data_IF_660867430168
#
_entry.id   IF_660867430168
#
_cell.length_a   1.000
_cell.length_b   1.000
_cell.length_c   1.000
_cell.angle_alpha   90.00
_cell.angle_beta   90.00
_cell.angle_gamma   90.00
#
_symmetry.space_group_name_H-M   'P 1'
#
loop_
_entity.id
_entity.type
_entity.pdbx_description
1 polymer ?
#
# COMPACT_ATOMS: atom_id res chain seq x y z
N UNK A 1 6.05 12.71 -26.81
CA UNK A 1 6.98 11.84 -26.53
C UNK A 1 7.74 12.29 -25.26
N UNK A 2 6.93 12.05 -24.30
CA UNK A 2 7.67 12.05 -23.02
C UNK A 2 7.36 10.94 -22.31
N UNK A 3 8.70 10.82 -21.78
CA UNK A 3 8.69 9.84 -20.63
C UNK A 3 10.69 9.04 -20.12
N UNK A 4 10.61 9.02 -19.13
CA UNK A 4 12.22 7.75 -19.19
C UNK A 4 12.23 6.64 -19.46
N UNK A 5 13.00 6.04 -20.02
CA UNK A 5 12.99 5.00 -20.67
C UNK A 5 13.31 3.58 -19.33
N UNK A 6 12.06 2.76 -19.96
CA UNK A 6 12.07 1.48 -19.54
C UNK A 6 13.25 0.87 -19.16
N UNK A 7 14.00 0.18 -17.95
CA UNK A 7 15.02 -0.37 -18.06
C UNK A 7 16.56 0.42 -17.98
N UNK A 8 16.56 1.56 -18.54
CA UNK A 8 17.44 2.75 -18.27
C UNK A 8 17.79 2.84 -16.69
N UNK A 9 19.26 2.38 -16.07
CA UNK A 9 19.18 2.79 -14.83
C UNK A 9 18.94 3.70 -14.25
N UNK A 10 19.01 4.86 -14.82
CA UNK A 10 19.22 6.70 -14.33
C UNK A 10 17.69 6.85 -14.38
N UNK A 11 16.79 6.28 -15.10
CA UNK A 11 15.02 6.49 -14.55
C UNK A 11 14.71 6.93 -13.95
N UNK A 12 14.61 5.51 -12.69
CA UNK A 12 13.88 5.59 -11.46
C UNK A 12 14.38 7.21 -10.26
N UNK A 13 15.87 7.22 -10.67
CA UNK A 13 16.63 8.98 -10.16
C UNK A 13 15.95 9.73 -10.43
N UNK A 14 15.52 9.96 -11.70
CA UNK A 14 14.89 10.68 -12.54
C UNK A 14 13.83 11.31 -11.92
N UNK A 15 12.96 10.04 -12.20
CA UNK A 15 11.67 9.77 -11.57
C UNK A 15 11.35 10.43 -10.36
N UNK A 16 12.36 9.54 -9.22
CA UNK A 16 12.17 10.42 -7.75
C UNK A 16 12.66 11.75 -7.73
N UNK A 17 13.90 12.19 -8.27
CA UNK A 17 13.94 13.84 -8.02
C UNK A 17 12.61 14.91 -8.79
N UNK A 18 11.79 14.47 -9.66
CA UNK A 18 10.78 15.19 -9.75
C UNK A 18 9.56 14.83 -8.87
N UNK A 19 9.48 13.68 -8.15
CA UNK A 19 8.31 13.60 -7.49
C UNK A 19 8.81 14.53 -6.05
N UNK A 20 9.98 14.28 -5.73
CA UNK A 20 9.95 15.15 -4.75
C UNK A 20 10.08 16.88 -4.43
N UNK A 21 9.87 17.05 -5.32
CA UNK A 21 9.46 18.78 -5.99
C UNK A 21 8.31 18.84 -5.63
N UNK A 22 7.14 18.18 -5.91
CA UNK A 22 5.87 17.87 -5.24
C UNK A 22 5.69 17.42 -4.17
N UNK A 23 6.57 16.39 -3.17
CA UNK A 23 6.38 16.13 -1.94
C UNK A 23 7.08 17.25 -0.24
N UNK A 24 8.09 18.15 -1.44
CA UNK A 24 8.17 19.15 -0.54
C UNK A 24 7.31 20.21 -0.61
N UNK A 25 6.51 20.17 -2.10
CA UNK A 25 5.36 21.43 -1.92
C UNK A 25 4.64 21.10 -0.76
N UNK A 26 3.93 20.09 -1.04
CA UNK A 26 3.17 19.21 0.20
C UNK A 26 3.44 19.30 1.64
N UNK A 27 4.26 18.84 1.90
CA UNK A 27 5.26 19.48 3.48
C UNK A 27 5.23 20.54 3.67
N UNK A 28 5.69 21.76 2.83
CA UNK A 28 5.75 23.12 3.04
C UNK A 28 4.47 23.94 2.87
N UNK A 29 3.18 23.84 2.58
CA UNK A 29 2.13 24.43 2.56
C UNK A 29 1.15 24.11 4.08
N UNK A 30 0.97 25.38 4.63
CA UNK A 30 0.84 25.28 5.86
C UNK A 30 -0.95 25.04 5.48
N UNK A 31 -1.77 24.82 5.19
CA UNK A 31 -3.13 24.96 4.66
C UNK A 31 -3.07 23.32 4.15
N UNK A 32 -2.48 22.63 4.35
CA UNK A 32 -2.57 21.30 3.88
C UNK A 32 -1.95 20.58 5.31
N UNK A 33 -2.87 20.05 6.75
CA UNK A 33 -2.16 19.41 7.56
C UNK A 33 -2.44 17.94 7.43
N UNK A 34 -1.36 17.65 7.84
CA UNK A 34 -1.04 15.92 8.30
C UNK A 34 -1.33 15.42 9.28
N UNK A 35 -1.07 13.99 9.63
CA UNK A 35 -1.31 13.85 10.77
C UNK A 35 -0.21 13.53 11.45
N UNK A 36 -0.67 13.65 12.78
CA UNK A 36 0.54 13.45 14.14
C UNK A 36 1.28 12.56 14.73
N UNK A 37 2.22 12.12 14.20
CA UNK A 37 2.97 10.58 14.83
C UNK A 37 3.95 11.27 16.23
N UNK A 38 3.66 11.37 17.28
CA UNK A 38 4.53 11.28 18.08
C UNK A 38 4.73 13.22 18.13
N UNK A 39 6.04 13.68 17.94
CA UNK A 39 6.15 15.13 17.70
C UNK A 39 6.34 15.24 15.84
N UNK A 40 6.23 14.82 15.02
CA UNK A 40 6.39 14.57 13.70
C UNK A 40 4.77 15.24 13.13
N UNK A 41 5.08 16.20 12.26
CA UNK A 41 3.49 16.33 11.27
C UNK A 41 3.95 15.05 10.05
N UNK A 42 3.17 14.07 9.81
CA UNK A 42 3.05 13.38 8.46
C UNK A 42 2.21 13.98 7.58
N UNK A 43 2.58 14.91 6.14
CA UNK A 43 2.03 14.73 4.99
C UNK A 43 1.95 13.56 4.29
N UNK A 44 2.66 13.26 3.44
CA UNK A 44 2.73 11.79 2.90
C UNK A 44 3.69 11.08 3.52
N UNK A 45 3.80 9.81 2.49
CA UNK A 45 4.48 9.12 2.13
C UNK A 45 4.99 8.44 0.59
N UNK A 46 6.13 7.96 -0.21
CA UNK A 46 6.50 7.80 -1.02
C UNK A 46 7.01 6.61 -1.06
N UNK A 47 6.56 5.92 -2.54
CA UNK A 47 7.35 4.80 -2.96
C UNK A 47 6.77 4.18 -4.39
N UNK A 48 8.09 4.63 -5.15
CA UNK A 48 8.35 5.00 -6.65
C UNK A 48 6.88 5.94 -6.63
N UNK A 49 6.25 5.22 -7.52
CA UNK A 49 4.67 6.04 -8.63
C UNK A 49 3.75 5.84 -7.16
N UNK A 50 3.57 5.42 -6.32
CA UNK A 50 2.67 5.12 -4.96
C UNK A 50 2.95 6.08 -4.10
N UNK A 51 1.90 7.28 -4.11
CA UNK A 51 2.31 8.21 -3.34
C UNK A 51 0.47 8.04 -2.08
N UNK A 52 1.25 7.95 -0.62
CA UNK A 52 -0.14 7.61 0.47
C UNK A 52 -0.42 9.40 0.80
N UNK A 53 -1.12 10.14 1.21
CA UNK A 53 -1.47 11.72 1.47
C UNK A 53 -2.44 11.10 2.85
N UNK A 54 -1.97 11.80 4.01
CA UNK A 54 -2.60 11.92 5.06
C UNK A 54 -2.85 13.28 5.67
N UNK A 55 -4.37 13.49 5.46
CA UNK A 55 -4.98 14.72 5.55
C UNK A 55 -6.08 14.60 6.93
N UNK A 56 -5.43 15.44 7.76
CA UNK A 56 -6.52 15.75 8.72
C UNK A 56 -7.78 16.49 9.08
N UNK A 57 -7.89 17.57 8.28
CA UNK A 57 -9.00 18.09 8.07
C UNK A 57 -9.28 18.09 6.36
N UNK A 58 -9.70 17.35 5.88
CA UNK A 58 -9.86 17.17 4.42
C UNK A 58 -10.68 18.14 3.59
N UNK A 59 -11.46 19.00 4.43
CA UNK A 59 -12.79 20.26 4.09
C UNK A 59 -11.79 21.25 3.80
N UNK A 60 -10.75 21.36 4.41
CA UNK A 60 -9.79 22.57 3.82
C UNK A 60 -8.46 22.47 3.30
N UNK A 61 -7.90 21.10 3.69
CA UNK A 61 -6.73 20.83 3.49
C UNK A 61 -6.94 20.33 1.62
N UNK A 62 -8.13 19.49 1.15
CA UNK A 62 -8.39 18.82 -0.04
C UNK A 62 -8.36 19.58 -0.90
N UNK A 63 -8.84 21.28 -1.04
CA UNK A 63 -8.77 22.26 -2.11
C UNK A 63 -7.21 22.64 -2.52
N UNK A 64 -6.55 23.25 -1.71
CA UNK A 64 -5.00 23.55 -1.68
C UNK A 64 -4.32 22.12 -2.48
N UNK A 65 -4.56 21.05 -1.62
CA UNK A 65 -3.89 20.20 -1.81
C UNK A 65 -3.85 19.54 -3.87
N UNK A 66 -5.19 19.26 -4.24
CA UNK A 66 -5.84 19.06 -5.08
C UNK A 66 -5.27 20.60 -6.58
N UNK A 67 -5.12 21.90 -5.74
CA UNK A 67 -4.64 23.31 -7.16
C UNK A 67 -3.18 23.12 -6.99
N UNK A 68 -2.31 22.37 -5.64
CA UNK A 68 -0.76 22.16 -5.68
C UNK A 68 -0.38 21.01 -6.86
N UNK A 69 -1.42 20.00 -6.53
CA UNK A 69 -1.07 18.67 -7.92
C UNK A 69 -1.44 19.31 -9.01
N UNK A 70 -2.47 20.20 -9.70
CA UNK A 70 -3.01 20.69 -10.77
C UNK A 70 -1.68 21.36 -11.42
N UNK A 71 -1.05 22.44 -10.80
CA UNK A 71 -0.11 23.21 -10.88
C UNK A 71 1.04 22.44 -10.95
N UNK A 72 1.78 21.44 -10.19
CA UNK A 72 2.80 20.92 -10.50
C UNK A 72 2.59 19.92 -11.80
N UNK A 73 1.53 19.44 -11.72
CA UNK A 73 1.14 18.89 -13.44
C UNK A 73 1.15 19.22 -14.32
N UNK A 74 1.06 20.51 -14.76
CA UNK A 74 1.32 21.81 -15.83
C UNK A 74 2.61 21.53 -15.63
N UNK A 75 3.37 21.76 -14.94
CA UNK A 75 4.82 22.47 -14.76
C UNK A 75 5.49 20.84 -14.96
N UNK A 76 5.19 19.73 -14.39
CA UNK A 76 5.81 18.47 -14.75
C UNK A 76 5.68 17.43 -15.64
N UNK A 77 3.93 17.79 -16.34
CA UNK A 77 3.41 17.03 -17.15
C UNK A 77 3.44 15.68 -16.89
N UNK A 78 2.93 15.76 -15.03
CA UNK A 78 2.39 14.41 -14.89
C UNK A 78 0.82 14.43 -14.89
N UNK A 79 0.58 13.32 -14.45
CA UNK A 79 -1.36 13.41 -14.00
C UNK A 79 -1.29 12.23 -13.19
N UNK A 80 -2.17 12.87 -12.33
CA UNK A 80 -2.67 11.52 -11.55
C UNK A 80 -3.67 11.18 -11.88
N UNK A 81 -3.70 9.37 -11.37
CA UNK A 81 -4.91 8.48 -12.20
C UNK A 81 -6.08 8.43 -11.04
N UNK A 82 -6.92 9.36 -11.21
CA UNK A 82 -8.22 9.71 -10.31
C UNK A 82 -9.01 8.52 -10.00
N UNK A 83 -9.20 7.61 -11.17
CA UNK A 83 -9.84 6.32 -11.43
C UNK A 83 -9.00 5.54 -10.46
N UNK A 84 -7.72 5.03 -10.14
CA UNK A 84 -6.67 4.58 -9.05
C UNK A 84 -6.39 4.98 -8.41
N UNK A 85 -6.84 6.36 -7.74
CA UNK A 85 -7.05 7.10 -6.32
C UNK A 85 -8.32 6.40 -5.35
N UNK A 86 -7.56 5.88 -4.44
CA UNK A 86 -8.64 5.57 -3.13
C UNK A 86 -8.17 5.99 -2.29
N UNK A 87 -9.48 6.81 -1.65
CA UNK A 87 -9.13 7.15 0.54
C UNK A 87 -9.79 6.07 1.21
N UNK A 88 -9.43 6.56 2.26
CA UNK A 88 -10.01 6.33 3.36
C UNK A 88 -10.87 7.53 4.12
N UNK A 89 -12.01 7.36 4.42
CA UNK A 89 -12.25 8.62 5.54
C UNK A 89 -12.13 8.24 6.99
N UNK A 90 -11.81 8.69 7.72
CA UNK A 90 -11.80 8.72 9.39
C UNK A 90 -12.76 9.49 9.76
N UNK A 91 -14.18 9.48 10.29
CA UNK A 91 -15.00 10.37 10.32
C UNK A 91 -16.41 9.56 10.71
N UNK A 92 -16.81 10.27 12.15
CA UNK A 92 -17.80 9.68 12.75
C UNK A 92 -19.19 10.99 12.22
N UNK A 93 -19.22 11.90 11.86
CA UNK A 93 -20.05 12.41 11.21
C UNK A 93 -20.54 12.22 9.62
N UNK A 94 -21.54 12.12 9.55
CA UNK A 94 -22.47 11.48 8.77
C UNK A 94 -22.70 12.90 7.25
N UNK A 95 -22.73 14.09 8.26
CA UNK A 95 -23.06 15.08 7.08
C UNK A 95 -21.51 15.54 6.33
N UNK A 96 -20.50 15.52 7.19
CA UNK A 96 -19.29 15.64 7.29
C UNK A 96 -18.64 14.89 5.85
N UNK A 97 -19.00 13.48 6.06
CA UNK A 97 -18.40 12.69 5.36
C UNK A 97 -19.26 13.11 4.17
N UNK A 98 -20.91 13.32 3.68
CA UNK A 98 -21.51 13.78 2.97
C UNK A 98 -20.52 14.68 1.97
N UNK A 99 -20.16 15.88 2.77
CA UNK A 99 -19.61 16.63 2.28
C UNK A 99 -18.41 16.57 1.82
N UNK A 100 -17.33 15.99 2.12
CA UNK A 100 -15.55 15.62 2.18
C UNK A 100 -16.08 14.42 0.95
N UNK A 101 -17.03 13.42 0.74
CA UNK A 101 -17.04 12.98 -0.70
C UNK A 101 -17.68 13.85 -1.39
N UNK A 102 -18.13 14.89 -1.74
CA UNK A 102 -18.53 16.22 -2.90
C UNK A 102 -17.11 16.85 -3.04
N UNK A 103 -16.29 16.74 -2.17
CA UNK A 103 -15.03 17.65 -2.37
C UNK A 103 -13.98 17.04 -3.15
N UNK A 104 -13.41 15.29 -2.27
CA UNK A 104 -12.72 14.73 -3.19
C UNK A 104 -13.35 13.91 -3.93
N UNK A 105 -12.35 14.13 -5.82
CA UNK A 105 -12.75 13.28 -6.70
C UNK A 105 -12.25 12.01 -6.61
N UNK A 106 -11.71 11.26 -5.92
CA UNK A 106 -11.02 10.05 -5.11
C UNK A 106 -12.38 8.82 -4.70
N UNK A 107 -12.16 7.37 -5.49
CA UNK A 107 -13.00 6.70 -4.79
C UNK A 107 -12.69 6.46 -2.98
N UNK A 108 -14.24 6.78 -2.32
CA UNK A 108 -14.24 6.64 -1.10
C UNK A 108 -14.19 4.68 -0.65
N UNK A 109 -12.63 3.87 -0.22
CA UNK A 109 -13.11 2.48 0.38
C UNK A 109 -13.42 2.31 1.07
N UNK A 110 -14.69 1.20 1.46
CA UNK A 110 -15.01 1.40 3.16
C UNK A 110 -14.59 0.24 3.71
N UNK A 111 -13.55 -0.91 3.17
CA UNK A 111 -13.10 -2.19 4.02
C UNK A 111 -11.33 -1.83 3.88
N UNK A 112 -11.23 -1.97 2.21
CA UNK A 112 -10.07 -1.93 2.45
C UNK A 112 -8.93 -1.22 1.17
N UNK A 113 -7.84 -0.67 1.08
CA UNK A 113 -6.93 -0.32 0.31
C UNK A 113 -5.49 -1.22 0.05
N UNK A 114 -5.30 -1.68 -1.10
CA UNK A 114 -4.46 -2.21 -1.82
C UNK A 114 -3.14 -1.37 -1.35
N UNK A 115 -1.95 -1.27 -1.14
CA UNK A 115 -0.99 -0.52 -0.99
C UNK A 115 0.36 -1.62 -0.72
N UNK A 116 1.57 -1.96 -1.45
CA UNK A 116 2.51 -2.55 -2.20
C UNK A 116 2.41 -4.09 -1.63
N UNK A 117 0.85 -4.45 -2.01
CA UNK A 117 0.59 -5.80 -1.44
C UNK A 117 -0.07 -6.27 -0.44
N UNK A 118 0.56 -5.36 0.37
CA UNK A 118 -0.82 -5.67 1.75
C UNK A 118 -1.81 -4.57 1.49
N UNK A 119 -3.21 -5.68 2.07
CA UNK A 119 -4.15 -5.04 2.05
C UNK A 119 -4.29 -4.31 3.69
N UNK A 120 -4.18 -2.37 3.27
CA UNK A 120 -4.47 -1.72 4.63
C UNK A 120 -6.21 -1.55 4.78
N UNK A 121 -6.46 -2.15 6.02
CA UNK A 121 -7.78 -2.18 6.27
C UNK A 121 -8.49 -0.62 7.03
N UNK A 122 -9.62 -0.17 7.06
CA UNK A 122 -10.04 0.90 8.01
C UNK A 122 -10.24 0.92 9.34
N UNK A 123 -10.08 -0.65 9.61
CA UNK A 123 -10.29 -0.94 11.02
C UNK A 123 -9.27 -2.01 11.23
N UNK A 124 -8.30 -1.87 12.39
CA UNK A 124 -6.79 -2.30 12.79
C UNK A 124 -7.48 -4.05 12.95
N UNK A 125 -8.58 -4.50 13.26
CA UNK A 125 -8.62 -5.58 13.97
C UNK A 125 -8.70 -6.81 12.30
N UNK A 126 -9.60 -5.98 11.57
CA UNK A 126 -9.59 -6.79 10.66
C UNK A 126 -8.14 -6.92 9.43
N UNK A 127 -6.68 -6.21 9.59
CA UNK A 127 -6.04 -6.48 9.49
C UNK A 127 -5.26 -7.89 8.86
N UNK A 128 -5.69 -8.78 9.96
CA UNK A 128 -5.45 -10.15 10.19
C UNK A 128 -6.05 -11.20 9.36
N UNK A 129 -7.23 -11.16 9.10
CA UNK A 129 -8.52 -11.65 8.06
C UNK A 129 -8.03 -11.61 6.72
N UNK A 130 -7.74 -10.14 6.53
CA UNK A 130 -7.54 -9.43 5.16
C UNK A 130 -5.86 -9.74 4.97
N UNK A 131 -5.16 -10.05 5.66
CA UNK A 131 -3.51 -10.29 5.28
C UNK A 131 -3.25 -11.80 5.13
N UNK A 132 -2.95 -11.82 6.70
CA UNK A 132 -2.52 -13.39 6.95
C UNK A 132 -3.34 -14.74 6.74
N UNK A 133 -4.86 -14.52 7.14
CA UNK A 133 -5.48 -15.82 6.55
C UNK A 133 -5.50 -16.19 4.68
N UNK A 134 -5.24 -14.94 4.36
CA UNK A 134 -5.55 -14.77 2.44
C UNK A 134 -3.99 -15.56 2.27
N UNK A 135 -3.07 -15.19 2.53
CA UNK A 135 -1.90 -15.46 2.79
C UNK A 135 -1.46 -16.70 2.83
N UNK A 136 -2.14 -17.52 4.09
CA UNK A 136 -2.40 -18.81 3.94
C UNK A 136 -3.23 -19.48 3.40
N UNK A 137 -4.28 -18.96 2.81
CA UNK A 137 -5.33 -20.21 1.81
C UNK A 137 -4.29 -19.93 0.61
N UNK A 138 -3.55 -18.80 0.10
CA UNK A 138 -2.74 -18.85 -0.85
C UNK A 138 -1.74 -19.81 -0.76
N UNK A 139 -0.95 -19.97 0.09
CA UNK A 139 0.01 -21.09 0.32
C UNK A 139 -0.73 -22.66 0.49
N UNK A 140 -1.46 -22.81 1.33
CA UNK A 140 -2.31 -24.08 0.71
C UNK A 140 -2.91 -24.25 -0.95
N UNK A 141 -3.22 -23.32 -1.25
CA UNK A 141 -3.86 -23.69 -2.47
C UNK A 141 -2.46 -23.82 -3.50
N UNK A 142 -1.01 -22.92 -3.25
CA UNK A 142 0.19 -22.95 -4.20
C UNK A 142 0.78 -24.15 -3.81
N UNK A 143 0.87 -24.40 -2.90
CA UNK A 143 1.35 -26.59 -2.39
C UNK A 143 0.52 -27.38 -2.82
N UNK A 144 -1.12 -27.03 -3.08
CA UNK A 144 -2.30 -28.39 -3.48
C UNK A 144 -1.43 -28.14 -5.32
N UNK A 145 -1.07 -27.47 -5.47
CA UNK A 145 -1.10 -27.31 -7.52
C UNK A 145 0.33 -27.43 -7.63
N UNK A 146 1.38 -27.61 -6.51
CA UNK A 146 2.38 -27.77 -6.96
C UNK A 146 2.88 -29.08 -6.29
N UNK A 147 2.12 -29.75 -5.90
CA UNK A 147 2.24 -31.73 -5.33
C UNK A 147 2.33 -32.12 -6.28
N UNK A 148 1.79 -32.04 -7.58
CA UNK A 148 2.29 -32.94 -8.70
C UNK A 148 3.14 -32.74 -9.13
N UNK A 149 4.05 -31.49 -9.15
CA UNK A 149 5.25 -31.38 -9.85
C UNK A 149 6.17 -32.25 -9.46
N UNK A 150 6.88 -33.36 -10.78
CA UNK A 150 7.81 -34.10 -10.40
C UNK A 150 9.01 -33.57 -10.10
N UNK A 151 9.18 -33.62 -8.82
CA UNK A 151 10.85 -33.18 -8.20
C UNK A 151 11.23 -34.17 -7.14
N UNK A 152 12.21 -33.53 -6.94
CA UNK A 152 12.74 -34.53 -5.61
C UNK A 152 12.61 -33.69 -4.36
N UNK A 153 12.94 -34.49 -3.18
CA UNK A 153 12.72 -34.35 -1.57
C UNK A 153 13.43 -32.52 -1.81
N UNK A 154 14.21 -32.60 -2.08
CA UNK A 154 15.38 -31.40 -2.03
C UNK A 154 14.99 -30.61 -3.44
N UNK A 155 14.25 -30.50 -4.43
CA UNK A 155 13.34 -29.58 -5.06
C UNK A 155 12.29 -29.16 -4.08
N UNK A 156 11.68 -29.91 -3.83
CA UNK A 156 10.40 -29.43 -2.68
C UNK A 156 11.00 -28.47 -1.51
N UNK A 157 12.13 -28.44 -1.20
CA UNK A 157 12.50 -27.85 -0.35
C UNK A 157 13.19 -26.48 -0.81
N UNK A 158 13.59 -26.47 -1.77
CA UNK A 158 14.17 -25.38 -2.82
C UNK A 158 12.77 -24.09 -3.20
N UNK A 159 11.67 -25.24 -3.40
CA UNK A 159 10.52 -24.72 -3.65
C UNK A 159 9.69 -23.57 -2.72
N UNK A 160 9.89 -24.44 -1.63
CA UNK A 160 9.12 -23.49 -0.39
C UNK A 160 10.71 -22.66 0.18
N UNK A 161 11.61 -22.53 0.24
CA UNK A 161 12.77 -21.40 0.40
C UNK A 161 12.18 -20.52 -1.16
N UNK A 162 12.24 -20.73 -1.97
CA UNK A 162 12.56 -19.57 -3.11
C UNK A 162 11.28 -18.55 -3.39
N UNK A 163 9.74 -19.82 -3.06
CA UNK A 163 8.53 -19.12 -3.09
C UNK A 163 7.55 -18.92 -1.76
N UNK A 164 7.33 -19.88 -1.11
CA UNK A 164 6.51 -19.24 0.06
C UNK A 164 7.23 -18.42 0.85
N UNK A 165 8.87 -18.97 1.88
CA UNK A 165 9.27 -18.24 2.63
C UNK A 165 9.25 -16.64 2.10
N UNK A 166 9.74 -15.94 1.04
CA UNK A 166 9.67 -14.44 0.91
C UNK A 166 8.09 -13.76 1.15
N UNK A 167 6.90 -14.51 0.38
CA UNK A 167 5.85 -14.24 0.65
C UNK A 167 5.62 -13.83 1.95
N UNK A 168 5.84 -15.15 2.66
CA UNK A 168 5.46 -15.04 4.24
C UNK A 168 6.37 -13.64 4.77
N UNK A 169 7.86 -13.98 4.89
CA UNK A 169 8.39 -13.08 5.07
C UNK A 169 8.75 -11.13 5.07
N UNK A 170 8.00 -11.46 3.32
CA UNK A 170 7.20 -10.02 3.42
C UNK A 170 6.01 -9.84 4.41
N UNK A 171 4.83 -10.36 4.28
CA UNK A 171 3.89 -9.98 4.93
C UNK A 171 4.21 -9.66 6.42
N UNK A 172 5.06 -10.23 6.81
CA UNK A 172 5.80 -10.25 8.66
C UNK A 172 6.48 -9.40 9.36
N UNK A 173 7.15 -8.70 8.44
CA UNK A 173 7.68 -7.19 8.09
C UNK A 173 6.96 -6.24 8.04
N UNK A 174 5.90 -6.32 7.13
CA UNK A 174 5.15 -5.09 6.52
C UNK A 174 4.38 -4.41 7.63
N UNK A 175 3.52 -5.72 8.27
CA UNK A 175 2.33 -5.58 9.40
C UNK A 175 2.53 -5.57 10.42
N UNK A 176 2.96 -4.47 11.60
CA UNK A 176 3.50 -4.76 13.19
C UNK A 176 1.75 -5.19 13.99
N UNK A 177 1.33 -6.35 13.91
CA UNK A 177 0.65 -6.90 14.60
C UNK A 177 1.50 -8.72 15.08
N UNK A 178 0.57 -8.66 16.19
CA UNK A 178 1.25 -9.76 16.76
C UNK A 178 0.56 -11.40 16.73
N UNK A 179 1.13 -12.08 15.62
CA UNK A 179 -0.04 -13.38 15.46
C UNK A 179 0.22 -14.37 16.40
N UNK A 180 -0.73 -14.95 16.36
CA UNK A 180 -0.60 -16.07 17.10
C UNK A 180 0.26 -17.53 16.88
N UNK A 181 0.62 -18.34 18.06
CA UNK A 181 1.64 -19.08 17.87
C UNK A 181 0.84 -20.33 16.76
N UNK A 182 -0.30 -20.45 16.68
CA UNK A 182 -1.33 -21.98 16.08
C UNK A 182 -1.16 -21.04 14.58
N UNK A 183 -1.12 -20.19 13.96
CA UNK A 183 -0.61 -19.78 12.83
C UNK A 183 1.00 -20.28 12.28
N UNK A 184 1.73 -20.20 12.76
CA UNK A 184 2.98 -20.86 12.63
C UNK A 184 3.04 -22.56 12.93
N UNK A 185 2.44 -22.88 13.76
CA UNK A 185 2.30 -24.59 13.59
C UNK A 185 1.58 -24.78 12.56
N UNK A 186 0.61 -24.28 12.37
CA UNK A 186 -0.04 -24.56 10.69
C UNK A 186 0.68 -24.15 9.61
N UNK A 187 1.29 -23.07 9.55
CA UNK A 187 2.21 -22.95 8.26
C UNK A 187 3.58 -23.90 8.34
N UNK A 188 3.77 -24.59 9.53
CA UNK A 188 4.73 -25.50 9.55
C UNK A 188 4.20 -26.86 9.64
N UNK A 189 2.84 -27.32 9.25
CA UNK A 189 2.50 -28.52 9.41
C UNK A 189 2.13 -28.80 7.46
N UNK A 190 1.50 -27.47 6.77
CA UNK A 190 1.51 -27.15 5.45
C UNK A 190 2.45 -27.20 4.62
N UNK A 191 3.69 -26.99 4.98
CA UNK A 191 5.08 -27.20 4.65
C UNK A 191 5.91 -28.15 4.49
N UNK A 192 5.67 -28.73 5.93
CA UNK A 192 5.63 -30.49 5.73
C UNK A 192 4.83 -31.31 5.06
N UNK A 193 4.03 -31.30 5.08
CA UNK A 193 2.87 -32.04 4.08
C UNK A 193 3.17 -31.89 2.85
N UNK A 194 3.95 -30.68 2.27
CA UNK A 194 4.13 -30.74 1.36
C UNK A 194 5.02 -31.42 0.57
N UNK A 195 6.43 -30.89 1.62
CA UNK A 195 7.97 -31.58 1.18
C UNK A 195 8.00 -32.98 1.39
#
# INVERSE_FOLDING_TARGET
RSGARQGCPLSPLLFNIVLEVLASAIRQQKEIKGIRIGKEEVKLSLFADDMILYIENPTDSTRSLLELIQEFSQVAGYKINVQKSVAFLYTNNEATEREIKKLIPFTIAQKTIKYLGINLTKDTRDLYDENYRKLMKEIEEDTKKWKNIPCSWIGRINIVKMSLLPKALYTFNAIPIKIAPAYFSKLEQTKIEFI
#
